data_IF_754473193008
#
_entry.id   IF_754473193008
#
_cell.length_a   1.000
_cell.length_b   1.000
_cell.length_c   1.000
_cell.angle_alpha   90.00
_cell.angle_beta   90.00
_cell.angle_gamma   90.00
#
_symmetry.space_group_name_H-M   'P 1'
#
loop_
_entity.id
_entity.type
_entity.pdbx_description
1 polymer ?
#
# COMPACT_ATOMS: atom_id res chain seq x y z
N UNK A 1 17.44 11.35 -14.95
CA UNK A 1 17.29 11.48 -16.30
C UNK A 1 17.87 10.11 -17.28
N UNK A 2 18.97 9.53 -16.49
CA UNK A 2 19.61 8.50 -17.05
C UNK A 2 18.49 6.91 -16.94
N UNK A 3 18.35 6.98 -15.39
CA UNK A 3 18.00 5.72 -15.10
C UNK A 3 16.35 5.91 -15.93
N UNK A 4 15.71 7.09 -15.86
CA UNK A 4 14.05 7.12 -16.59
C UNK A 4 14.34 7.42 -18.05
N UNK A 5 15.20 6.94 -18.61
CA UNK A 5 15.91 6.90 -20.03
C UNK A 5 15.55 5.46 -20.26
N UNK A 6 16.16 4.51 -19.39
CA UNK A 6 15.79 3.14 -19.16
C UNK A 6 15.02 2.60 -19.05
N UNK A 7 14.01 3.11 -18.36
CA UNK A 7 12.81 2.94 -17.39
C UNK A 7 11.46 2.68 -19.09
N UNK A 8 12.22 4.32 -19.63
CA UNK A 8 11.06 4.55 -20.66
C UNK A 8 11.42 3.37 -22.06
N UNK A 9 12.81 2.94 -22.48
CA UNK A 9 13.00 2.02 -23.43
C UNK A 9 12.65 0.58 -23.04
N UNK A 10 12.15 0.36 -21.74
CA UNK A 10 11.51 -1.11 -21.29
C UNK A 10 13.01 -1.66 -20.45
N UNK A 11 14.66 -1.26 -20.51
CA UNK A 11 15.44 -2.03 -20.23
C UNK A 11 15.20 -2.20 -18.42
N UNK A 12 14.75 -2.08 -18.34
CA UNK A 12 14.51 -2.80 -16.67
C UNK A 12 15.73 -3.09 -15.55
N UNK A 13 16.89 -4.00 -16.31
CA UNK A 13 17.83 -3.92 -15.41
C UNK A 13 18.83 -3.00 -15.58
N UNK A 14 19.21 -2.51 -16.69
CA UNK A 14 19.82 -0.71 -16.64
C UNK A 14 19.33 -0.16 -15.55
N UNK A 15 18.05 -0.05 -15.92
CA UNK A 15 17.66 1.22 -15.14
C UNK A 15 17.54 0.54 -13.22
N UNK A 16 17.55 -0.10 -12.59
CA UNK A 16 18.08 -1.13 -11.99
C UNK A 16 19.35 -0.43 -11.51
N UNK A 17 20.25 -0.94 -12.17
CA UNK A 17 21.82 -0.69 -12.11
C UNK A 17 21.98 0.19 -12.10
N UNK A 18 21.85 1.20 -12.60
CA UNK A 18 21.76 2.84 -12.53
C UNK A 18 21.44 3.27 -10.79
N UNK A 19 20.60 2.88 -11.20
CA UNK A 19 19.82 3.25 -9.43
C UNK A 19 20.32 2.79 -8.12
N UNK A 20 20.71 2.06 -8.26
CA UNK A 20 21.62 0.82 -7.04
C UNK A 20 23.24 1.86 -6.88
N UNK A 21 23.40 2.26 -8.17
CA UNK A 21 24.88 3.54 -8.25
C UNK A 21 24.31 4.37 -7.71
N UNK A 22 23.12 5.23 -7.89
CA UNK A 22 23.00 6.50 -7.13
C UNK A 22 22.82 6.21 -5.64
N UNK A 23 21.94 5.27 -4.88
CA UNK A 23 21.89 4.74 -3.68
C UNK A 23 23.33 4.94 -2.94
N UNK A 24 24.48 3.92 -3.31
CA UNK A 24 26.00 4.19 -2.82
C UNK A 24 26.25 5.48 -3.19
N UNK A 25 25.98 6.21 -4.00
CA UNK A 25 26.65 7.58 -3.95
C UNK A 25 25.70 8.89 -3.39
N UNK A 26 24.48 8.38 -3.36
CA UNK A 26 23.86 9.40 -1.93
C UNK A 26 24.23 8.84 -0.08
N UNK A 27 24.76 7.72 -0.17
CA UNK A 27 24.97 7.38 1.06
C UNK A 27 25.98 7.66 1.52
N UNK A 28 27.21 7.74 0.44
CA UNK A 28 28.44 8.34 0.29
C UNK A 28 28.43 9.53 0.90
N UNK A 29 27.43 10.89 0.54
CA UNK A 29 27.42 12.24 0.24
C UNK A 29 26.56 12.52 1.75
N UNK A 30 25.64 11.67 2.41
CA UNK A 30 24.68 11.91 3.89
C UNK A 30 23.43 12.17 2.89
N UNK A 31 22.84 12.29 1.69
CA UNK A 31 21.56 12.66 0.97
C UNK A 31 20.87 11.47 1.10
N UNK A 32 20.52 11.93 2.14
CA UNK A 32 19.18 10.96 2.41
C UNK A 32 17.76 10.92 1.37
N UNK A 33 17.25 11.73 1.30
CA UNK A 33 15.91 12.02 0.13
C UNK A 33 16.76 11.27 -1.07
N UNK A 34 17.70 11.87 -1.78
CA UNK A 34 18.13 10.70 -3.15
C UNK A 34 18.50 9.52 -2.53
N UNK A 35 18.56 9.13 -1.67
CA UNK A 35 18.36 7.75 -1.32
C UNK A 35 17.06 6.75 -1.08
N UNK A 36 16.45 7.53 -0.43
CA UNK A 36 14.90 7.37 -0.32
C UNK A 36 14.61 6.78 -1.87
N UNK A 37 14.25 7.97 -3.12
CA UNK A 37 13.90 8.44 -4.34
C UNK A 37 14.56 7.13 -5.28
N UNK A 38 16.03 6.99 -4.86
CA UNK A 38 16.61 5.61 -5.84
C UNK A 38 16.28 4.52 -5.48
N UNK A 39 15.97 3.84 -3.69
CA UNK A 39 15.56 2.92 -3.36
C UNK A 39 14.24 2.39 -4.08
N UNK A 40 13.25 3.79 -4.36
CA UNK A 40 11.48 3.67 -4.90
C UNK A 40 12.26 3.30 -5.99
N UNK A 41 12.95 3.94 -6.53
CA UNK A 41 13.11 3.45 -8.42
C UNK A 41 13.18 2.02 -8.39
N UNK A 42 14.34 1.39 -7.81
CA UNK A 42 14.61 0.35 -7.88
C UNK A 42 13.28 -0.89 -7.62
N UNK A 43 12.95 -0.31 -7.07
CA UNK A 43 11.25 -1.14 -6.26
C UNK A 43 10.84 -0.85 -7.78
N UNK A 44 10.40 0.35 -8.55
CA UNK A 44 9.63 0.35 -9.50
C UNK A 44 10.21 -0.22 -10.76
N UNK A 45 11.43 -0.72 -10.99
CA UNK A 45 11.83 -1.35 -12.04
C UNK A 45 12.04 -3.08 -11.52
N UNK A 46 11.53 -3.07 -9.98
CA UNK A 46 11.92 -4.63 -10.20
C UNK A 46 9.91 -5.28 -10.22
N UNK A 47 9.44 -4.36 -9.94
CA UNK A 47 7.61 -4.54 -10.33
C UNK A 47 7.68 -4.87 -11.43
N UNK A 48 8.40 -4.06 -12.45
CA UNK A 48 7.96 -4.03 -14.22
C UNK A 48 8.52 -5.25 -14.02
N UNK A 49 9.51 -5.60 -13.70
CA UNK A 49 9.65 -7.01 -13.98
C UNK A 49 9.45 -8.46 -13.59
N UNK A 50 8.02 -8.63 -13.17
CA UNK A 50 7.35 -9.09 -12.33
C UNK A 50 8.27 -9.62 -11.23
N UNK A 51 8.79 -9.11 -10.37
CA UNK A 51 9.08 -9.23 -8.92
C UNK A 51 8.85 -8.69 -7.63
N UNK A 52 7.96 -8.70 -7.60
CA UNK A 52 6.91 -7.89 -6.48
C UNK A 52 7.46 -8.43 -5.27
N UNK A 53 7.43 -10.16 -4.93
CA UNK A 53 7.91 -10.67 -3.88
C UNK A 53 9.84 -9.93 -3.24
N UNK A 54 10.07 -9.18 -4.17
CA UNK A 54 11.68 -9.07 -4.02
C UNK A 54 11.36 -7.11 -3.43
N UNK A 55 10.42 -6.53 -3.60
CA UNK A 55 10.38 -5.18 -3.51
C UNK A 55 9.85 -5.15 -2.00
N UNK A 56 8.56 -6.14 -1.52
CA UNK A 56 8.47 -6.30 0.16
C UNK A 56 9.72 -5.85 1.55
N UNK A 57 10.73 -6.45 0.77
CA UNK A 57 11.82 -6.77 1.41
C UNK A 57 12.17 -5.07 1.64
N UNK A 58 12.30 -4.62 0.41
CA UNK A 58 12.46 -3.10 0.86
C UNK A 58 11.78 -2.03 1.61
N UNK A 59 10.23 -2.55 1.65
CA UNK A 59 9.52 -1.25 1.87
C UNK A 59 9.88 -0.59 3.13
N UNK A 60 10.18 -1.96 4.24
CA UNK A 60 10.34 -1.23 5.68
C UNK A 60 11.87 -0.67 5.90
N UNK A 61 12.57 -0.70 4.93
CA UNK A 61 13.72 -0.25 4.61
C UNK A 61 13.41 1.53 4.28
N UNK A 62 12.62 1.74 2.99
CA UNK A 62 12.81 2.85 2.69
C UNK A 62 11.44 3.61 3.25
N UNK A 63 10.57 2.87 3.96
CA UNK A 63 9.85 3.52 5.11
C UNK A 63 10.81 4.14 6.64
N UNK A 64 11.76 3.56 6.55
CA UNK A 64 12.27 3.37 7.98
C UNK A 64 13.48 4.98 7.68
N UNK A 65 13.54 4.97 6.41
CA UNK A 65 14.80 5.99 5.94
C UNK A 65 13.98 7.47 5.75
N UNK A 66 12.83 6.89 5.32
CA UNK A 66 11.63 8.38 4.76
C UNK A 66 11.55 9.01 6.54
N UNK A 67 11.15 8.14 7.22
CA UNK A 67 10.78 8.50 8.62
C UNK A 67 11.48 9.70 9.19
N UNK A 68 13.18 9.21 9.07
CA UNK A 68 14.33 10.03 9.21
C UNK A 68 14.74 11.47 8.78
N UNK A 69 13.68 11.60 7.45
CA UNK A 69 14.04 13.00 6.43
C UNK A 69 13.45 13.94 7.46
N UNK A 70 13.78 15.10 6.89
CA UNK A 70 13.25 16.26 7.12
C UNK A 70 11.70 16.70 6.92
N UNK A 71 11.06 17.50 7.78
CA UNK A 71 9.89 17.96 6.98
C UNK A 71 9.72 18.35 5.36
N UNK A 72 10.64 18.88 5.16
CA UNK A 72 10.66 19.62 3.81
C UNK A 72 11.12 18.29 2.89
N UNK A 73 12.00 17.90 2.99
CA UNK A 73 12.08 16.71 2.91
C UNK A 73 11.11 15.52 1.94
N UNK A 74 10.69 15.67 3.18
CA UNK A 74 9.46 13.83 2.93
C UNK A 74 8.02 14.75 2.37
N UNK A 75 7.93 16.09 2.14
CA UNK A 75 7.32 17.21 0.96
C UNK A 75 7.20 17.08 -0.11
N UNK A 76 8.55 16.74 -0.96
CA UNK A 76 9.24 16.61 -1.68
C UNK A 76 8.40 15.38 -2.74
N UNK A 77 7.89 15.63 -4.31
CA UNK A 77 7.20 14.50 -4.73
C UNK A 77 7.66 13.16 -4.74
N UNK A 78 8.73 12.89 -4.61
CA UNK A 78 9.30 11.59 -5.05
C UNK A 78 9.24 10.43 -3.36
N UNK A 79 9.97 10.90 -2.08
CA UNK A 79 9.66 10.45 -1.26
C UNK A 79 8.27 10.52 -0.54
N UNK A 80 7.61 11.36 -0.93
CA UNK A 80 6.10 11.41 -0.51
C UNK A 80 5.69 10.12 -1.27
N UNK A 81 5.53 10.16 -2.58
CA UNK A 81 5.29 9.20 -3.52
C UNK A 81 5.62 7.63 -2.65
N UNK A 82 7.06 7.92 -2.40
CA UNK A 82 7.70 6.25 -2.19
C UNK A 82 7.17 5.96 -0.61
N UNK A 83 6.66 6.78 0.30
CA UNK A 83 5.59 6.42 1.40
C UNK A 83 4.20 6.20 1.32
N UNK A 84 3.69 7.14 0.42
CA UNK A 84 2.52 6.67 0.20
C UNK A 84 2.06 5.41 -0.48
N UNK A 85 2.63 5.27 -1.46
CA UNK A 85 2.87 3.70 -2.40
C UNK A 85 2.89 2.59 -1.34
N UNK A 86 4.05 2.67 -0.67
CA UNK A 86 4.15 1.17 0.35
C UNK A 86 3.21 1.24 1.31
N UNK A 87 2.90 2.34 1.81
CA UNK A 87 1.91 2.36 2.83
C UNK A 87 0.46 1.77 2.68
N UNK A 88 0.27 2.33 1.44
CA UNK A 88 -1.04 1.95 0.52
C UNK A 88 -0.51 0.72 -0.23
N UNK A 89 -0.05 0.29 -0.40
CA UNK A 89 0.39 -1.77 -0.79
C UNK A 89 0.27 -2.27 0.41
N UNK A 90 1.00 -2.10 1.46
CA UNK A 90 1.04 -3.06 2.55
C UNK A 90 -0.62 -3.31 3.17
N UNK A 91 -1.53 -2.45 2.87
CA UNK A 91 -3.08 -2.74 3.46
C UNK A 91 -3.64 -3.85 2.36
N UNK A 92 -3.36 -4.55 1.31
CA UNK A 92 -3.81 -4.98 0.36
C UNK A 92 -4.23 -6.39 1.42
N UNK A 93 -2.94 -7.24 1.59
CA UNK A 93 -2.99 -8.48 2.35
C UNK A 93 -4.21 -8.41 3.10
N UNK A 94 -4.55 -7.43 4.15
CA UNK A 94 -5.93 -7.19 5.00
C UNK A 94 -6.86 -7.08 4.45
N UNK A 95 -6.88 -6.24 3.21
CA UNK A 95 -7.99 -6.32 2.31
C UNK A 95 -8.41 -6.93 1.72
N UNK A 96 -7.95 -7.94 1.24
CA UNK A 96 -8.35 -9.04 0.68
C UNK A 96 -8.65 -10.19 1.86
N UNK A 97 -8.52 -10.10 3.07
CA UNK A 97 -8.88 -11.32 4.44
C UNK A 97 -10.16 -10.22 4.72
N UNK A 98 -10.32 -9.16 4.40
CA UNK A 98 -11.87 -7.91 4.47
C UNK A 98 -12.98 -8.93 3.39
N UNK A 99 -12.18 -8.55 2.37
CA UNK A 99 -13.19 -9.48 1.31
C UNK A 99 -13.73 -10.81 1.41
N UNK A 100 -12.40 -11.81 1.71
CA UNK A 100 -12.92 -12.79 2.09
C UNK A 100 -14.44 -13.13 2.95
N UNK A 101 -14.25 -12.39 3.65
CA UNK A 101 -15.35 -12.51 5.05
C UNK A 101 -17.10 -12.23 4.34
N UNK A 102 -17.25 -13.26 4.38
CA UNK A 102 -19.22 -13.40 4.26
C UNK A 102 -19.60 -13.68 5.26
N UNK A 103 -21.05 -13.53 5.13
CA UNK A 103 -22.53 -13.98 6.12
C UNK A 103 -23.17 -14.98 5.91
N UNK A 104 -22.74 -15.52 4.52
CA UNK A 104 -23.09 -16.86 4.13
C UNK A 104 -23.95 -18.13 5.15
N UNK A 105 -22.83 -18.45 5.90
CA UNK A 105 -23.08 -19.35 6.35
C UNK A 105 -23.35 -19.22 8.26
N UNK A 106 -24.63 -19.83 8.67
CA UNK A 106 -25.37 -19.85 9.76
C UNK A 106 -24.12 -19.85 10.67
N UNK A 107 -23.62 -20.79 10.45
CA UNK A 107 -22.91 -21.17 11.61
C UNK A 107 -21.62 -20.45 12.13
N UNK A 108 -21.02 -19.81 11.53
CA UNK A 108 -19.81 -19.28 11.46
C UNK A 108 -20.13 -17.53 11.34
N UNK A 109 -21.20 -17.22 11.34
CA UNK A 109 -21.90 -15.85 11.06
C UNK A 109 -21.77 -14.63 12.41
N UNK A 110 -22.01 -15.58 13.58
CA UNK A 110 -21.72 -15.30 14.83
C UNK A 110 -20.10 -14.63 15.07
N UNK A 111 -19.24 -14.97 14.59
CA UNK A 111 -17.66 -15.11 14.44
C UNK A 111 -17.13 -14.29 12.86
N UNK A 112 -17.95 -14.39 11.88
CA UNK A 112 -17.54 -13.29 10.57
C UNK A 112 -18.08 -11.78 11.11
N UNK A 113 -19.27 -11.44 11.81
CA UNK A 113 -19.53 -10.41 12.16
C UNK A 113 -18.87 -9.60 12.63
N UNK A 114 -18.80 -10.00 13.76
CA UNK A 114 -17.70 -8.93 14.41
C UNK A 114 -15.76 -8.85 13.73
N UNK A 115 -15.60 -9.96 13.34
CA UNK A 115 -14.15 -10.11 12.87
C UNK A 115 -14.48 -9.33 11.60
N UNK A 116 -15.42 -9.31 10.69
CA UNK A 116 -15.32 -8.25 9.33
C UNK A 116 -15.33 -6.82 9.82
N UNK A 117 -16.36 -6.61 11.13
CA UNK A 117 -16.67 -5.48 11.48
C UNK A 117 -15.21 -4.50 12.23
N UNK A 118 -14.45 -5.24 13.18
CA UNK A 118 -13.21 -4.92 13.71
C UNK A 118 -11.79 -4.83 12.22
N UNK A 119 -12.55 -5.97 11.44
CA UNK A 119 -11.15 -5.26 10.13
C UNK A 119 -11.46 -4.12 9.78
N UNK A 120 -13.06 -4.05 9.34
CA UNK A 120 -13.26 -2.72 8.41
C UNK A 120 -12.81 -1.53 9.26
N UNK A 121 -13.04 -0.91 10.31
CA UNK A 121 -12.73 -0.29 11.33
C UNK A 121 -11.23 -0.08 11.09
N UNK A 122 -10.22 -1.18 11.54
CA UNK A 122 -8.76 -1.33 11.15
C UNK A 122 -8.61 -0.65 10.02
N UNK A 123 -8.64 -0.89 9.13
CA UNK A 123 -8.57 -0.51 7.79
C UNK A 123 -8.99 0.87 7.09
N UNK A 124 -9.92 1.57 7.15
CA UNK A 124 -10.29 2.51 7.43
C UNK A 124 -9.47 3.74 8.12
N UNK A 125 -9.07 3.68 9.22
CA UNK A 125 -8.02 4.25 10.13
C UNK A 125 -6.34 3.88 9.02
N UNK A 126 -6.19 2.81 8.81
CA UNK A 126 -5.10 2.55 8.15
C UNK A 126 -4.96 3.94 6.71
N UNK A 127 -6.16 3.27 5.79
CA UNK A 127 -6.58 4.62 4.60
C UNK A 127 -6.24 5.90 5.08
N UNK A 128 -6.89 6.32 6.08
CA UNK A 128 -7.12 8.03 6.48
C UNK A 128 -5.48 8.31 6.53
N UNK A 129 -4.87 7.10 7.04
CA UNK A 129 -3.20 7.54 7.19
C UNK A 129 -2.37 7.94 5.82
N UNK A 130 -3.12 7.09 4.93
CA UNK A 130 -2.43 7.39 3.37
C UNK A 130 -2.93 8.44 3.03
N UNK A 131 -4.08 8.74 3.69
CA UNK A 131 -4.81 10.13 3.38
C UNK A 131 -4.08 11.35 3.60
N UNK A 132 -3.49 11.25 4.69
CA UNK A 132 -3.12 12.11 5.47
C UNK A 132 -1.41 12.31 4.91
N UNK A 133 -0.64 11.70 4.21
CA UNK A 133 0.15 11.70 3.05
C UNK A 133 -0.06 12.92 2.25
N UNK A 134 -1.63 13.09 1.93
CA UNK A 134 -1.18 14.11 1.01
C UNK A 134 -1.20 14.07 -0.61
N UNK A 135 -0.59 12.46 -0.98
CA UNK A 135 -0.39 12.13 -1.68
C UNK A 135 -1.54 11.93 -2.79
N UNK A 136 -1.33 12.61 -4.02
CA UNK A 136 -2.76 12.89 -4.30
C UNK A 136 -3.83 11.27 -4.82
N UNK A 137 -2.33 10.79 -5.76
CA UNK A 137 -2.82 9.57 -6.40
C UNK A 137 -3.48 8.29 -5.46
N UNK A 138 -2.24 8.60 -4.49
CA UNK A 138 -2.58 7.04 -3.08
C UNK A 138 -3.58 7.46 -2.10
N UNK A 139 -3.85 9.15 -1.77
CA UNK A 139 -5.18 9.62 -1.10
C UNK A 139 -6.72 9.52 -2.08
N UNK A 140 -6.28 9.62 -3.51
CA UNK A 140 -7.58 9.49 -4.20
C UNK A 140 -8.06 7.90 -3.74
N UNK A 141 -6.68 6.77 -4.36
CA UNK A 141 -7.26 5.32 -4.18
C UNK A 141 -7.19 4.82 -2.51
N UNK A 142 -7.21 5.21 -1.73
CA UNK A 142 -7.80 5.21 -0.73
C UNK A 142 -8.98 5.40 0.41
N UNK A 143 -9.60 6.81 -0.52
CA UNK A 143 -10.51 7.24 -0.13
C UNK A 143 -11.45 5.92 -0.85
N UNK A 144 -11.39 5.28 -2.38
CA UNK A 144 -12.10 4.74 -2.68
C UNK A 144 -12.28 3.45 -2.52
N UNK A 145 -10.81 2.50 -1.86
CA UNK A 145 -10.58 1.77 -0.89
C UNK A 145 -12.01 1.79 0.52
N UNK A 146 -11.97 2.70 0.85
CA UNK A 146 -12.76 3.28 2.18
C UNK A 146 -14.26 3.33 1.37
N UNK A 147 -14.59 3.75 0.29
CA UNK A 147 -16.06 3.55 -0.08
C UNK A 147 -16.35 2.04 -0.38
N UNK A 148 -15.27 1.13 -1.03
CA UNK A 148 -15.68 -0.36 -1.13
C UNK A 148 -15.42 -0.90 -0.33
N UNK A 149 -14.55 -0.84 1.29
CA UNK A 149 -15.24 -1.62 2.49
C UNK A 149 -16.96 -1.49 2.95
N UNK A 150 -17.31 -0.66 2.60
CA UNK A 150 -19.05 0.61 2.81
C UNK A 150 -19.32 -0.36 2.00
N UNK A 151 -19.29 -0.25 0.61
CA UNK A 151 -20.16 -0.81 -0.19
C UNK A 151 -20.41 -2.47 0.01
N UNK A 152 -18.92 -3.18 0.40
CA UNK A 152 -18.61 -4.74 0.61
C UNK A 152 -19.32 -5.29 1.88
N UNK A 153 -19.56 -4.52 2.75
CA UNK A 153 -20.21 -4.67 4.20
C UNK A 153 -21.74 -4.91 3.58
N UNK A 154 -22.25 -3.94 3.13
CA UNK A 154 -23.64 -3.78 2.50
C UNK A 154 -24.20 -4.90 2.02
N UNK A 155 -23.37 -5.37 0.41
CA UNK A 155 -23.96 -6.64 -0.17
C UNK A 155 -23.46 -7.75 0.70
N UNK A 156 -22.67 -7.78 2.09
CA UNK A 156 -22.51 -9.21 2.40
C UNK A 156 -23.66 -9.00 3.92
N UNK A 157 -24.18 -7.92 3.79
CA UNK A 157 -25.67 -8.02 4.64
C UNK A 157 -26.77 -8.17 3.83
N UNK A 158 -26.83 -7.86 3.07
CA UNK A 158 -27.80 -8.38 1.91
C UNK A 158 -28.07 -9.62 1.58
N UNK A 159 -26.62 -10.45 1.82
CA UNK A 159 -26.89 -11.91 1.28
C UNK A 159 -26.91 -12.68 2.59
N UNK A 160 -26.88 -12.02 3.75
CA UNK A 160 -27.15 -12.75 5.01
C UNK A 160 -28.27 -13.56 4.77
N UNK A 161 -28.35 -15.05 5.59
CA UNK A 161 -29.27 -15.62 5.78
C UNK A 161 -30.48 -14.92 6.64
N UNK A 162 -31.68 -14.82 6.48
CA UNK A 162 -32.56 -14.43 7.23
C UNK A 162 -32.94 -15.31 8.56
N UNK A 163 -32.88 -14.80 9.95
CA UNK A 163 -32.79 -15.54 11.10
C UNK A 163 -34.21 -16.34 10.86
N UNK A 164 -34.42 -17.73 11.09
CA UNK A 164 -35.44 -18.22 11.61
C UNK A 164 -36.08 -17.88 13.15
N UNK A 165 -36.69 -17.58 12.83
CA UNK A 165 -37.81 -17.43 14.13
C UNK A 165 -38.35 -18.63 14.11
N UNK A 166 -37.74 -19.17 15.61
CA UNK A 166 -38.50 -20.37 16.16
C UNK A 166 -39.91 -19.30 16.53
N UNK A 167 -41.06 -19.67 15.53
CA UNK A 167 -42.31 -19.24 16.49
C UNK A 167 -42.69 -20.33 17.08
N UNK A 168 -42.62 -19.68 19.04
CA UNK A 168 -42.97 -20.60 20.27
C UNK A 168 -44.19 -19.92 19.70
#
# INVERSE_FOLDING_TARGET
KIGEIYVKKGDQKSAQSHFSGLIRSAAKRGDAERSVCAEYKVMEAQIAQGRERDTQRSWDRILKSFAKLSAEDKAKPCPLKAAAYITFSKLEPEYEKYLAIDFTNERTIGKDVPAKIDLQGKLEVAYFEVIQLKQPDYAIAATYRIAKLQQNMAITWQNAPCPKYDNE
#
